data_IF_982621639613
#
_entry.id   IF_982621639613
#
_cell.length_a   1.000
_cell.length_b   1.000
_cell.length_c   1.000
_cell.angle_alpha   90.00
_cell.angle_beta   90.00
_cell.angle_gamma   90.00
#
_symmetry.space_group_name_H-M   'P 1'
#
loop_
_entity.id
_entity.type
_entity.pdbx_description
1 polymer ?
#
# COMPACT_ATOMS: atom_id res chain seq x y z
N UNK A 1 -8.67 0.89 -14.69
CA UNK A 1 -8.78 -0.80 -14.89
C UNK A 1 -7.46 -1.01 -13.68
N UNK A 2 -7.51 -1.91 -12.70
CA UNK A 2 -6.08 -1.97 -11.97
C UNK A 2 -5.34 -2.62 -13.48
N UNK A 3 -4.12 -2.58 -13.56
CA UNK A 3 -3.22 -3.25 -14.18
C UNK A 3 -2.81 -5.29 -13.46
N UNK A 4 -3.14 -5.72 -13.36
CA UNK A 4 -2.09 -6.97 -12.65
C UNK A 4 -0.94 -7.26 -13.16
N UNK A 5 0.18 -6.92 -12.00
CA UNK A 5 1.58 -6.95 -12.03
C UNK A 5 1.60 -8.69 -12.22
N UNK A 6 2.42 -9.23 -13.20
CA UNK A 6 2.87 -10.02 -13.35
C UNK A 6 4.01 -10.40 -11.93
N UNK A 7 4.52 -12.03 -11.68
CA UNK A 7 5.20 -12.53 -11.02
C UNK A 7 6.61 -11.58 -11.12
N UNK A 8 7.17 -11.34 -12.12
CA UNK A 8 8.41 -10.83 -12.52
C UNK A 8 8.52 -9.47 -12.15
N UNK A 9 7.29 -8.64 -12.59
CA UNK A 9 7.28 -7.82 -12.60
C UNK A 9 6.91 -6.79 -10.75
N UNK A 10 6.50 -8.11 -10.14
CA UNK A 10 6.45 -7.87 -8.70
C UNK A 10 7.84 -7.98 -7.81
N UNK A 11 8.28 -8.82 -8.44
CA UNK A 11 10.27 -9.60 -7.85
C UNK A 11 10.75 -8.04 -8.16
N UNK A 12 11.14 -7.40 -9.58
CA UNK A 12 11.16 -6.17 -9.92
C UNK A 12 11.10 -5.22 -8.75
N UNK A 13 10.13 -4.89 -8.90
CA UNK A 13 9.58 -3.76 -7.51
C UNK A 13 9.97 -3.96 -6.26
N UNK A 14 10.06 -4.91 -5.74
CA UNK A 14 10.83 -5.35 -4.44
C UNK A 14 12.17 -4.98 -4.79
N UNK A 15 13.03 -5.85 -5.72
CA UNK A 15 14.40 -5.72 -5.90
C UNK A 15 14.57 -3.81 -5.80
N UNK A 16 13.95 -3.25 -6.54
CA UNK A 16 13.97 -1.50 -6.23
C UNK A 16 13.84 -1.08 -5.14
N UNK A 17 12.91 -1.19 -4.34
CA UNK A 17 12.66 -1.20 -2.90
C UNK A 17 13.36 -1.41 -2.00
N UNK A 18 14.62 -2.43 -2.17
CA UNK A 18 15.74 -3.08 -1.24
C UNK A 18 16.41 -2.34 -1.99
N UNK A 19 17.13 -1.65 -3.18
CA UNK A 19 18.07 -1.28 -3.55
C UNK A 19 18.21 -0.04 -3.55
N UNK A 20 16.94 0.41 -3.46
CA UNK A 20 16.77 2.09 -2.76
C UNK A 20 17.42 2.14 -1.33
N UNK A 21 16.71 1.48 -0.55
CA UNK A 21 16.90 1.14 1.24
C UNK A 21 18.74 0.91 1.34
N UNK A 22 19.26 -0.20 0.35
CA UNK A 22 20.49 -0.30 0.65
C UNK A 22 21.43 1.00 0.11
N UNK A 23 21.24 1.51 -0.78
CA UNK A 23 22.21 2.67 -1.62
C UNK A 23 21.93 4.27 -0.36
N UNK A 24 20.31 3.88 0.31
CA UNK A 24 20.43 4.82 1.45
C UNK A 24 21.24 5.00 2.58
N UNK A 25 21.60 3.73 3.25
CA UNK A 25 22.48 3.19 4.27
C UNK A 25 23.84 3.25 3.77
N UNK A 26 24.01 3.37 2.70
CA UNK A 26 25.38 3.60 2.12
C UNK A 26 25.94 4.92 2.02
N UNK A 27 25.01 5.81 1.51
CA UNK A 27 25.49 6.56 1.40
C UNK A 27 25.73 7.03 -0.36
N UNK A 28 24.93 6.16 -0.97
CA UNK A 28 25.61 6.05 -2.36
C UNK A 28 24.09 6.74 -3.22
N UNK A 29 24.53 6.91 -4.62
CA UNK A 29 22.99 7.12 -5.07
C UNK A 29 22.09 6.68 -5.31
N UNK A 30 20.48 6.93 -5.20
CA UNK A 30 19.61 6.10 -5.31
C UNK A 30 19.32 6.02 -6.49
N UNK A 31 18.84 4.35 -6.95
CA UNK A 31 18.41 4.11 -8.40
C UNK A 31 17.38 4.90 -8.89
N UNK A 32 17.56 5.40 -10.05
CA UNK A 32 16.38 6.15 -10.76
C UNK A 32 15.48 5.29 -11.64
N UNK A 33 14.13 4.76 -11.82
CA UNK A 33 13.41 3.37 -12.61
C UNK A 33 13.94 3.59 -14.03
N UNK A 34 14.40 4.88 -14.50
CA UNK A 34 14.40 5.21 -15.40
C UNK A 34 15.76 4.26 -16.59
N UNK A 35 16.70 4.71 -15.41
CA UNK A 35 18.12 3.97 -16.02
C UNK A 35 18.89 3.07 -17.07
N UNK A 36 17.71 2.58 -16.98
CA UNK A 36 17.99 1.22 -17.92
C UNK A 36 16.95 0.40 -18.80
N UNK A 37 15.45 1.68 -18.95
CA UNK A 37 14.44 0.89 -19.36
C UNK A 37 14.09 -0.36 -18.49
N UNK A 38 14.02 -0.73 -17.84
CA UNK A 38 13.48 -1.52 -16.93
C UNK A 38 12.13 -1.76 -16.61
N UNK A 39 11.83 -0.70 -16.43
CA UNK A 39 10.50 0.01 -16.00
C UNK A 39 9.82 0.52 -17.01
N UNK A 40 9.80 0.10 -18.26
CA UNK A 40 9.26 0.86 -19.86
C UNK A 40 7.61 0.42 -19.82
N UNK A 41 7.50 -0.64 -19.45
CA UNK A 41 6.45 -2.06 -19.67
C UNK A 41 4.73 -0.14 -19.21
N UNK A 42 4.17 -0.89 -19.87
CA UNK A 42 2.87 0.57 -19.60
C UNK A 42 2.13 0.08 -18.12
N UNK A 43 2.47 -0.75 -17.76
CA UNK A 43 1.38 -1.15 -16.60
C UNK A 43 2.34 -0.17 -15.21
N UNK A 44 3.99 -0.20 -15.34
CA UNK A 44 4.58 0.85 -14.97
C UNK A 44 3.96 1.80 -14.63
N UNK A 45 3.62 2.84 -15.73
CA UNK A 45 3.18 4.09 -15.83
C UNK A 45 2.22 4.30 -15.48
N UNK A 46 1.17 3.69 -15.09
CA UNK A 46 -0.25 3.91 -14.47
C UNK A 46 0.15 4.98 -12.88
N UNK A 47 -0.54 5.89 -12.58
CA UNK A 47 -0.60 6.59 -11.50
C UNK A 47 -1.36 5.47 -10.70
N UNK A 48 -0.91 5.24 -9.45
CA UNK A 48 -1.40 4.20 -8.00
C UNK A 48 -1.12 4.61 -7.12
N UNK A 49 -2.41 4.60 -5.85
CA UNK A 49 -1.35 4.83 -4.92
C UNK A 49 -0.75 3.36 -3.96
N UNK A 50 0.24 3.52 -3.38
CA UNK A 50 1.27 2.31 -2.84
C UNK A 50 1.73 2.80 -1.28
N UNK A 51 1.71 1.48 -0.67
CA UNK A 51 2.51 1.59 0.47
C UNK A 51 3.72 0.54 0.50
N UNK A 52 5.04 1.06 0.66
CA UNK A 52 5.58 0.05 1.45
C UNK A 52 5.88 -0.18 2.38
N UNK A 53 5.73 -1.61 2.97
CA UNK A 53 6.07 -2.23 4.16
C UNK A 53 7.45 -2.93 4.80
N UNK A 54 7.80 -2.47 5.88
CA UNK A 54 9.55 -3.05 6.24
C UNK A 54 8.70 -4.13 7.29
N UNK A 55 9.40 -5.50 7.57
CA UNK A 55 9.07 -6.08 8.36
C UNK A 55 10.33 -6.92 8.78
N UNK A 56 10.68 -6.75 10.12
CA UNK A 56 12.09 -7.23 11.05
C UNK A 56 11.71 -8.41 11.57
N UNK A 57 12.24 -9.79 11.05
CA UNK A 57 11.28 -10.71 11.92
C UNK A 57 10.30 -11.13 12.59
N UNK A 58 9.22 -10.91 11.43
CA UNK A 58 7.87 -10.56 11.24
C UNK A 58 7.51 -10.35 12.25
N UNK A 59 7.80 -8.92 12.72
CA UNK A 59 7.18 -7.53 13.48
C UNK A 59 7.46 -6.12 12.25
N UNK A 60 6.33 -5.15 12.27
CA UNK A 60 6.34 -4.30 11.62
C UNK A 60 7.26 -3.98 12.12
N UNK A 61 8.12 -3.12 11.12
CA UNK A 61 9.56 -1.93 11.46
C UNK A 61 9.26 -0.68 10.48
N UNK A 62 8.32 -0.43 9.60
CA UNK A 62 8.14 0.69 9.22
C UNK A 62 7.11 0.57 8.08
N UNK A 63 6.07 1.33 7.90
CA UNK A 63 5.25 1.39 6.64
C UNK A 63 4.55 3.14 6.44
N UNK A 64 4.94 3.17 5.37
CA UNK A 64 4.15 4.79 4.50
C UNK A 64 3.89 4.10 2.84
N UNK A 65 3.23 4.84 2.55
CA UNK A 65 2.44 5.04 2.18
C UNK A 65 1.41 6.22 1.19
N UNK A 66 0.90 6.09 -0.09
CA UNK A 66 -0.35 7.15 0.00
C UNK A 66 -1.82 6.13 -0.56
N UNK A 67 -2.43 6.91 -0.41
CA UNK A 67 -3.65 6.29 -0.85
C UNK A 67 -4.08 6.34 -2.39
N UNK A 68 -3.15 7.89 -2.94
CA UNK A 68 -3.97 8.08 -4.66
C UNK A 68 -2.75 8.81 -5.21
N UNK A 69 -1.85 8.36 -5.93
CA UNK A 69 -0.71 8.17 -6.89
C UNK A 69 -0.89 9.62 -7.60
N UNK A 70 0.56 10.27 -6.95
CA UNK A 70 0.71 11.22 -8.08
C UNK A 70 1.86 11.14 -9.16
N UNK A 71 2.85 10.00 -9.06
CA UNK A 71 3.41 9.02 -9.41
C UNK A 71 3.51 8.15 -10.02
N UNK A 72 4.09 7.82 -11.32
CA UNK A 72 4.19 6.28 -11.96
C UNK A 72 4.75 5.12 -10.55
N UNK A 73 4.11 3.52 -10.72
CA UNK A 73 4.17 2.88 -9.89
C UNK A 73 5.85 2.66 -9.37
N UNK A 74 7.11 3.08 -10.26
CA UNK A 74 7.94 2.69 -9.45
C UNK A 74 8.68 3.70 -8.83
N UNK A 75 8.44 5.44 -9.52
CA UNK A 75 8.92 6.55 -8.50
C UNK A 75 8.18 6.33 -7.19
N UNK A 76 6.71 5.67 -6.98
CA UNK A 76 6.08 5.63 -6.26
C UNK A 76 6.49 4.58 -5.29
N UNK A 77 7.02 3.69 -5.60
CA UNK A 77 8.28 2.53 -4.78
C UNK A 77 9.24 3.14 -3.95
N UNK A 78 9.98 3.56 -5.16
CA UNK A 78 11.31 4.53 -4.81
C UNK A 78 11.07 5.89 -3.35
N UNK A 79 10.24 6.41 -3.71
CA UNK A 79 9.60 7.49 -2.36
C UNK A 79 8.97 6.56 -1.23
N UNK A 80 8.59 5.83 -1.43
CA UNK A 80 7.77 5.12 0.27
C UNK A 80 8.78 4.29 0.46
N UNK A 81 9.64 3.30 -0.12
CA UNK A 81 10.80 2.94 0.41
C UNK A 81 11.60 3.34 0.98
N UNK A 82 12.11 4.80 1.17
CA UNK A 82 12.65 5.85 2.03
C UNK A 82 11.99 6.39 2.99
N UNK A 83 10.42 6.28 2.61
CA UNK A 83 10.33 6.78 3.27
C UNK A 83 9.53 6.23 4.97
N UNK A 84 9.22 4.71 4.42
CA UNK A 84 9.14 3.26 5.37
C UNK A 84 10.43 2.90 6.50
N UNK A 85 11.60 3.09 5.46
CA UNK A 85 12.98 2.67 6.27
C UNK A 85 13.01 4.09 7.25
N UNK A 86 13.01 4.97 7.06
CA UNK A 86 14.23 6.30 7.08
C UNK A 86 12.63 7.29 7.66
N UNK A 87 11.66 7.67 8.07
CA UNK A 87 10.69 8.57 8.08
C UNK A 87 9.13 8.06 8.73
N UNK A 88 9.36 6.82 8.67
CA UNK A 88 8.41 6.47 9.69
C UNK A 88 8.30 7.08 11.36
N UNK A 89 7.30 7.81 11.52
CA UNK A 89 7.40 8.83 13.30
C UNK A 89 7.40 7.48 14.11
N UNK A 90 6.90 6.28 13.55
CA UNK A 90 6.31 5.56 14.85
C UNK A 90 7.63 4.56 15.20
N UNK A 91 9.07 4.81 14.50
CA UNK A 91 10.46 3.99 14.77
C UNK A 91 11.38 4.99 14.40
N UNK A 92 12.45 4.92 14.90
CA UNK A 92 13.97 5.36 14.32
C UNK A 92 13.98 4.79 13.26
N UNK A 93 15.45 5.62 12.32
CA UNK A 93 15.80 5.49 11.02
C UNK A 93 16.05 4.15 10.98
N UNK A 94 16.04 3.15 10.18
CA UNK A 94 16.83 1.66 9.76
C UNK A 94 18.24 2.19 10.05
N UNK A 95 18.86 1.17 10.59
CA UNK A 95 20.16 0.70 10.89
C UNK A 95 21.07 0.04 9.83
N UNK A 96 21.87 -0.26 9.47
CA UNK A 96 23.00 -0.98 8.82
C UNK A 96 22.63 -2.50 9.12
N UNK A 97 23.10 -2.83 10.12
CA UNK A 97 22.62 -3.93 11.48
C UNK A 97 21.62 -4.28 10.70
N UNK A 98 20.36 -3.88 10.98
CA UNK A 98 19.33 -4.13 10.81
C UNK A 98 18.75 -4.83 9.35
N UNK A 99 19.18 -4.40 8.25
CA UNK A 99 19.28 -4.49 6.82
C UNK A 99 19.13 -5.87 6.30
N UNK A 100 20.03 -6.70 6.59
CA UNK A 100 19.67 -8.25 6.68
C UNK A 100 18.43 -8.96 7.50
N UNK A 101 18.10 -8.17 8.36
CA UNK A 101 16.79 -8.96 9.02
C UNK A 101 15.62 -8.89 8.86
N UNK A 102 15.50 -7.65 7.72
CA UNK A 102 14.26 -7.63 7.06
C UNK A 102 13.68 -8.10 5.74
N UNK A 103 12.48 -8.07 6.32
CA UNK A 103 11.36 -8.69 4.84
C UNK A 103 10.63 -7.18 4.22
N UNK A 104 10.58 -7.01 2.78
CA UNK A 104 9.87 -6.20 2.18
C UNK A 104 8.40 -6.55 1.67
N UNK A 105 7.31 -5.81 2.03
CA UNK A 105 5.89 -6.40 1.30
C UNK A 105 5.63 -4.94 0.30
N UNK A 106 4.95 -5.39 -0.37
CA UNK A 106 5.21 -3.84 -1.52
C UNK A 106 3.11 -3.86 -1.65
N UNK A 107 1.88 -3.29 -1.04
CA UNK A 107 0.87 -2.41 -1.65
C UNK A 107 0.51 -1.85 -2.51
N UNK A 108 0.40 -2.34 -3.96
CA UNK A 108 -0.23 -1.39 -5.47
C UNK A 108 -1.61 -1.28 -5.22
N UNK A 109 -2.35 0.09 -5.26
CA UNK A 109 -3.59 0.21 -5.41
C UNK A 109 -4.03 0.35 -6.17
N UNK A 110 -5.40 0.30 -6.57
CA UNK A 110 -6.19 1.00 -8.24
C UNK A 110 -6.42 2.35 -7.36
N UNK A 111 -6.44 2.87 -8.67
CA UNK A 111 -7.60 4.10 -8.75
C UNK A 111 -8.51 3.99 -7.82
N UNK A 112 -8.97 5.21 -6.91
CA UNK A 112 -9.85 5.40 -6.14
C UNK A 112 -11.29 5.23 -6.66
N UNK A 113 -12.42 4.41 -6.86
CA UNK A 113 -13.61 4.39 -7.27
C UNK A 113 -14.97 4.68 -6.12
N UNK A 114 -15.83 5.67 -6.39
CA UNK A 114 -16.40 6.23 -5.80
C UNK A 114 -17.59 5.14 -5.79
N UNK A 115 -18.51 4.79 -4.25
CA UNK A 115 -19.31 3.74 -4.77
C UNK A 115 -20.54 4.52 -4.69
N UNK A 116 -21.61 3.93 -5.58
CA UNK A 116 -22.79 4.33 -5.49
C UNK A 116 -24.20 3.41 -5.03
N UNK A 117 -23.63 2.09 -4.80
CA UNK A 117 -24.22 1.49 -4.38
C UNK A 117 -23.38 0.12 -3.31
N UNK A 118 -23.62 -0.08 -2.28
CA UNK A 118 -23.21 -0.86 -1.26
C UNK A 118 -22.77 -1.99 -1.93
N UNK A 119 -23.56 -2.71 -3.01
CA UNK A 119 -23.65 -3.87 -3.81
C UNK A 119 -22.91 -4.27 -4.45
N UNK A 120 -22.47 -2.85 -5.01
CA UNK A 120 -20.89 -3.36 -6.12
C UNK A 120 -19.39 -3.68 -5.07
N UNK A 121 -19.18 -3.40 -3.80
CA UNK A 121 -18.54 -3.82 -3.03
C UNK A 121 -18.30 -5.22 -2.92
N UNK A 122 -16.81 -5.75 -2.89
CA UNK A 122 -16.78 -7.10 -2.81
C UNK A 122 -15.44 -7.57 -1.88
N UNK A 123 -16.38 -7.87 -0.40
CA UNK A 123 -15.34 -8.47 0.68
C UNK A 123 -14.03 -8.83 0.29
N UNK A 124 -12.89 -8.71 0.33
CA UNK A 124 -11.57 -9.40 0.47
C UNK A 124 -11.05 -9.03 -1.21
N UNK A 125 -11.70 -8.35 -1.43
CA UNK A 125 -11.22 -7.75 -3.27
C UNK A 125 -11.16 -6.29 -3.03
N UNK A 126 -12.34 -5.49 -2.29
CA UNK A 126 -12.35 -3.86 -2.12
C UNK A 126 -11.91 -3.80 -0.58
N UNK A 127 -10.75 -2.58 -0.56
CA UNK A 127 -10.88 -2.04 0.49
C UNK A 127 -11.57 -0.50 0.31
N UNK A 128 -11.72 0.11 1.79
CA UNK A 128 -13.01 0.58 1.74
C UNK A 128 -12.28 2.33 2.27
N UNK A 129 -12.48 3.28 1.99
CA UNK A 129 -11.98 4.30 2.30
C UNK A 129 -13.90 5.21 2.29
N UNK A 130 -14.04 5.54 3.75
CA UNK A 130 -15.37 6.49 4.29
C UNK A 130 -14.69 7.43 5.01
N UNK A 131 -15.40 9.21 4.40
CA UNK A 131 -15.12 9.85 4.61
C UNK A 131 -16.77 11.08 4.74
N UNK A 132 -16.46 11.98 5.96
CA UNK A 132 -17.55 12.81 6.48
C UNK A 132 -17.00 13.98 6.88
N UNK A 133 -17.19 15.27 6.50
CA UNK A 133 -16.44 16.54 7.07
C UNK A 133 -14.79 16.26 6.92
N UNK A 134 -14.37 16.13 8.62
CA UNK A 134 -13.14 16.40 8.03
C UNK A 134 -12.33 15.36 8.81
N UNK A 135 -13.52 13.85 8.93
CA UNK A 135 -13.73 12.63 9.54
C UNK A 135 -13.21 11.81 7.93
N UNK A 136 -12.20 10.94 8.35
CA UNK A 136 -11.49 10.02 7.37
C UNK A 136 -11.29 8.58 7.71
N UNK A 137 -11.68 7.53 7.21
CA UNK A 137 -10.64 6.28 7.83
C UNK A 137 -10.66 5.37 6.71
N UNK A 138 -10.08 4.83 6.16
CA UNK A 138 -9.24 3.57 5.53
C UNK A 138 -8.82 2.36 5.91
N UNK A 139 -9.71 0.71 5.58
CA UNK A 139 -9.18 -0.35 5.51
C UNK A 139 -8.72 -1.24 4.17
N UNK A 140 -7.96 -1.67 4.50
CA UNK A 140 -7.24 -2.77 3.27
C UNK A 140 -8.23 -3.61 3.04
N UNK A 141 -8.66 -4.57 1.62
CA UNK A 141 -8.69 -5.66 1.37
C UNK A 141 -9.13 -6.56 2.14
N UNK A 142 -7.58 -6.87 2.72
CA UNK A 142 -7.33 -8.29 3.24
C UNK A 142 -8.18 -8.13 5.02
N UNK A 143 -8.05 -7.35 5.29
CA UNK A 143 -8.75 -6.53 6.68
C UNK A 143 -10.27 -7.47 6.90
N UNK A 144 -11.13 -7.33 5.46
CA UNK A 144 -12.21 -8.04 6.15
C UNK A 144 -12.45 -9.34 5.94
N UNK A 145 -11.45 -9.87 5.47
CA UNK A 145 -11.03 -11.77 5.52
C UNK A 145 -10.69 -12.28 6.37
N UNK A 146 -9.50 -11.22 7.07
CA UNK A 146 -9.14 -11.46 8.65
C UNK A 146 -9.96 -12.11 9.48
N UNK A 147 -10.66 -11.42 9.48
CA UNK A 147 -11.77 -11.22 11.05
C UNK A 147 -12.99 -11.67 10.52
N UNK A 148 -13.25 -12.65 9.12
CA UNK A 148 -14.27 -13.19 8.52
C UNK A 148 -15.65 -12.16 8.38
N UNK A 149 -15.55 -10.92 8.52
CA UNK A 149 -16.32 -9.79 8.24
C UNK A 149 -17.23 -9.73 6.62
N UNK A 150 -18.74 -9.58 7.17
CA UNK A 150 -19.69 -9.74 6.24
C UNK A 150 -19.36 -7.80 6.00
N UNK A 151 -20.29 -7.35 5.25
CA UNK A 151 -20.32 -6.10 4.24
C UNK A 151 -20.70 -5.08 5.03
N UNK A 152 -21.47 -5.42 6.02
CA UNK A 152 -21.99 -4.64 6.70
C UNK A 152 -21.37 -4.05 8.11
N UNK A 153 -20.82 -5.43 8.55
CA UNK A 153 -19.38 -5.42 9.22
C UNK A 153 -18.50 -4.50 9.34
N UNK A 154 -17.87 -4.96 7.83
CA UNK A 154 -16.54 -3.70 6.98
C UNK A 154 -16.95 -2.53 7.08
N UNK A 155 -18.20 -2.03 6.28
CA UNK A 155 -18.23 -0.70 6.43
C UNK A 155 -18.56 0.03 7.76
N UNK A 156 -18.98 -0.40 8.77
CA UNK A 156 -19.07 -0.02 10.44
C UNK A 156 -17.24 -0.16 10.86
N UNK A 157 -16.60 -1.23 10.45
CA UNK A 157 -15.49 -0.95 11.20
C UNK A 157 -14.72 0.34 10.38
N UNK A 158 -15.04 0.10 9.11
CA UNK A 158 -14.43 1.19 8.17
C UNK A 158 -14.99 2.95 8.89
N UNK A 159 -16.24 2.92 9.08
CA UNK A 159 -16.65 4.46 9.56
C UNK A 159 -15.85 4.40 11.15
N UNK A 160 -15.72 3.60 12.04
CA UNK A 160 -14.99 3.49 13.11
C UNK A 160 -13.58 3.97 12.93
N UNK A 161 -13.24 3.37 12.06
CA UNK A 161 -11.46 3.83 11.86
C UNK A 161 -11.07 5.40 11.38
N UNK A 162 -12.71 5.82 10.61
CA UNK A 162 -12.50 7.20 10.35
C UNK A 162 -13.16 8.10 11.75
N UNK A 163 -13.68 7.95 12.79
CA UNK A 163 -13.90 8.45 13.74
C UNK A 163 -14.93 8.53 13.98
N UNK A 164 -15.98 8.10 13.57
CA UNK A 164 -17.61 8.49 13.08
C UNK A 164 -18.42 6.92 13.92
N UNK A 165 -19.37 7.39 14.24
CA UNK A 165 -20.42 6.56 14.43
C UNK A 165 -20.65 4.75 13.22
N UNK A 166 -20.83 3.74 13.59
CA UNK A 166 -20.93 3.05 12.56
C UNK A 166 -21.97 2.79 11.80
N UNK A 167 -23.10 3.00 12.03
CA UNK A 167 -24.55 3.48 10.94
C UNK A 167 -23.78 4.86 10.08
N UNK A 168 -22.23 5.27 10.36
CA UNK A 168 -22.62 6.78 9.44
C UNK A 168 -22.63 6.56 7.97
N UNK A 169 -22.14 5.15 7.32
CA UNK A 169 -22.17 4.63 6.24
C UNK A 169 -23.65 5.12 5.55
N UNK A 170 -24.54 4.72 6.08
CA UNK A 170 -25.96 4.93 6.23
C UNK A 170 -26.75 6.57 6.12
N UNK A 171 -25.98 7.49 6.14
CA UNK A 171 -26.26 8.87 6.24
C UNK A 171 -25.50 9.61 4.96
N UNK A 172 -27.01 10.93 4.77
CA UNK A 172 -26.36 11.61 3.74
C UNK A 172 -25.38 12.52 4.06
N UNK A 173 -24.10 12.68 2.76
CA UNK A 173 -23.28 13.34 3.10
C UNK A 173 -21.85 12.54 3.44
N UNK A 174 -22.27 11.18 3.63
CA UNK A 174 -20.90 10.38 3.78
C UNK A 174 -20.67 9.66 2.22
N UNK A 175 -19.42 10.23 2.25
CA UNK A 175 -18.69 9.41 0.94
C UNK A 175 -17.72 8.32 1.17
N UNK A 176 -18.49 7.07 0.69
CA UNK A 176 -17.87 5.73 0.52
C UNK A 176 -17.29 6.31 -1.09
N UNK A 177 -15.97 4.87 -1.17
CA UNK A 177 -14.78 4.66 -1.82
C UNK A 177 -14.22 3.68 -2.06
N UNK A 178 -13.50 2.63 -2.67
CA UNK A 178 -13.37 1.58 -3.08
C UNK A 178 -12.24 1.57 -3.94
N UNK A 179 -11.16 0.44 -3.51
CA UNK A 179 -9.92 0.33 -4.44
C UNK A 179 -9.58 -1.14 -4.07
N UNK A 180 -9.01 -1.80 -4.98
CA UNK A 180 -8.46 -3.27 -4.82
C UNK A 180 -6.79 -3.68 -4.44
N UNK A 181 -6.16 -3.30 -3.81
CA UNK A 181 -4.59 -3.89 -3.58
C UNK A 181 -3.75 -5.48 -4.45
N UNK A 182 -2.62 -4.88 -4.76
CA UNK A 182 -1.91 -6.12 -5.26
C UNK A 182 -0.95 -6.21 -3.89
N UNK A 183 -1.37 -6.99 -2.86
CA UNK A 183 -0.09 -7.05 -1.81
C UNK A 183 0.72 -8.16 -2.61
N UNK A 184 2.06 -8.01 -2.60
CA UNK A 184 3.56 -9.04 -2.84
C UNK A 184 4.70 -8.72 -1.78
N UNK A 185 5.11 -9.68 -1.10
CA UNK A 185 5.98 -9.59 -0.26
C UNK A 185 7.50 -10.67 -0.85
N UNK A 186 8.57 -9.77 -0.16
CA UNK A 186 10.07 -10.70 -0.54
C UNK A 186 9.69 -12.41 0.22
N UNK A 187 9.15 -12.77 1.40
CA UNK A 187 9.00 -13.90 1.44
C UNK A 187 8.00 -14.57 0.95
N UNK A 188 6.92 -14.33 0.36
CA UNK A 188 6.11 -15.08 -0.31
C UNK A 188 6.31 -15.53 -1.67
N UNK A 189 7.57 -14.50 -2.42
CA UNK A 189 8.25 -14.95 -3.36
C UNK A 189 9.40 -15.51 -3.62
N UNK A 190 10.13 -16.02 -2.42
CA UNK A 190 11.49 -16.55 -1.97
C UNK A 190 12.59 -15.94 -2.44
N UNK A 191 12.64 -14.23 -2.43
CA UNK A 191 13.69 -13.43 -2.01
C UNK A 191 14.84 -12.90 -0.43
N UNK A 192 14.63 -13.96 0.41
CA UNK A 192 14.24 -13.64 1.57
C UNK A 192 14.39 -14.97 2.52
#
# INVERSE_FOLDING_TARGET
MMVELSKEQKIRLLRLARAVIEARLENSPVPAPDMGGEFSEPVFLEQCGAFVTIHRKGRLRGCIGYIQGMKNIPDTVVDMAQSSAFRDPRFAPLGKEEFSDIDLEISVLSPIEPVRDIADIKVGRDGLIISRGMNSGLLLPQVATEYEWDLETFLEHTCFKAGLPGDAWKKEGTKIEKFSAQVFSEKELGLV
#
